data_IF_925813029323
#
_entry.id   IF_925813029323
#
_cell.length_a   1.000
_cell.length_b   1.000
_cell.length_c   1.000
_cell.angle_alpha   90.00
_cell.angle_beta   90.00
_cell.angle_gamma   90.00
#
_symmetry.space_group_name_H-M   'P 1'
#
loop_
_entity.id
_entity.type
_entity.pdbx_description
1 polymer ?
#
# COMPACT_ATOMS: atom_id res chain seq x y z
N UNK A 1 -24.06 -3.17 34.95
CA UNK A 1 -22.88 -3.05 34.47
C UNK A 1 -22.66 -1.72 33.85
N UNK A 2 -22.35 -0.36 33.79
CA UNK A 2 -22.73 0.47 32.89
C UNK A 2 -21.92 0.45 32.12
N UNK A 3 -22.49 1.05 30.78
CA UNK A 3 -21.34 0.49 29.59
C UNK A 3 -20.41 2.49 29.92
N UNK A 4 -19.13 2.37 29.10
CA UNK A 4 -18.13 3.74 29.32
C UNK A 4 -19.06 4.15 28.19
N UNK A 5 -18.56 5.87 28.67
CA UNK A 5 -19.31 6.89 28.16
C UNK A 5 -18.23 7.20 27.09
N UNK A 6 -18.02 7.56 25.64
CA UNK A 6 -17.14 7.85 24.63
C UNK A 6 -17.03 9.08 25.09
N UNK A 7 -15.64 9.29 24.95
CA UNK A 7 -15.80 10.74 24.77
C UNK A 7 -16.24 11.85 23.63
N UNK A 8 -16.51 12.77 23.77
CA UNK A 8 -16.50 13.50 22.75
C UNK A 8 -15.83 13.59 21.64
N UNK A 9 -15.83 14.04 20.93
CA UNK A 9 -14.95 14.28 19.12
C UNK A 9 -15.24 15.28 19.34
N UNK A 10 -14.20 16.56 19.26
CA UNK A 10 -14.64 17.86 18.23
C UNK A 10 -14.48 17.40 16.75
N UNK A 11 -14.81 18.84 16.46
CA UNK A 11 -15.38 19.08 14.67
C UNK A 11 -14.05 19.17 14.20
N UNK A 12 -12.71 19.63 14.79
CA UNK A 12 -11.92 20.10 13.95
C UNK A 12 -10.80 18.38 14.05
N UNK A 13 -10.96 17.62 15.11
CA UNK A 13 -10.09 16.41 15.60
C UNK A 13 -11.29 14.93 14.20
N UNK A 14 -12.54 15.06 14.21
CA UNK A 14 -13.42 14.59 13.28
C UNK A 14 -12.50 14.46 11.51
N UNK A 15 -13.10 16.06 11.89
CA UNK A 15 -11.98 16.56 10.41
C UNK A 15 -11.33 15.75 10.20
N UNK A 16 -10.24 16.34 10.74
CA UNK A 16 -8.88 15.73 10.44
C UNK A 16 -8.71 13.99 10.57
N UNK A 17 -9.59 13.40 11.37
CA UNK A 17 -9.39 11.95 10.94
C UNK A 17 -10.21 11.53 10.08
N UNK A 18 -11.37 12.06 9.19
CA UNK A 18 -11.96 11.99 8.24
C UNK A 18 -10.71 12.07 7.04
N UNK A 19 -10.46 13.11 6.96
CA UNK A 19 -8.92 13.22 5.68
C UNK A 19 -8.41 12.75 5.56
N UNK A 20 -7.68 12.46 6.71
CA UNK A 20 -6.76 10.49 7.11
C UNK A 20 -7.44 9.91 6.58
N UNK A 21 -8.34 9.50 6.86
CA UNK A 21 -9.31 8.42 6.21
C UNK A 21 -9.05 8.42 4.92
N UNK A 22 -9.35 9.34 3.91
CA UNK A 22 -9.57 9.63 2.74
C UNK A 22 -8.03 10.02 2.10
N UNK A 23 -7.00 10.25 2.71
CA UNK A 23 -5.49 10.63 2.28
C UNK A 23 -5.35 11.93 2.20
N UNK A 24 -6.14 13.01 2.65
CA UNK A 24 -6.02 14.05 2.18
C UNK A 24 -5.45 15.18 2.90
N UNK A 25 -4.51 15.01 3.77
CA UNK A 25 -4.02 15.96 4.85
C UNK A 25 -2.41 16.15 4.74
N UNK A 26 -1.93 17.42 5.03
CA UNK A 26 -0.97 17.56 4.91
C UNK A 26 0.29 16.66 5.35
N UNK A 27 0.01 16.12 6.69
CA UNK A 27 0.53 14.73 6.83
C UNK A 27 1.23 14.22 6.04
N UNK A 28 0.10 13.46 4.81
CA UNK A 28 0.41 12.52 3.91
C UNK A 28 0.97 13.57 2.80
N UNK A 29 0.95 14.60 2.41
CA UNK A 29 1.69 15.41 1.17
C UNK A 29 3.29 15.68 2.06
N UNK A 30 3.42 15.67 3.49
CA UNK A 30 5.05 15.73 3.84
C UNK A 30 5.62 14.61 3.68
N UNK A 31 4.49 13.73 4.18
CA UNK A 31 5.08 12.08 3.36
C UNK A 31 5.70 12.05 1.88
N UNK A 32 5.11 12.42 1.20
CA UNK A 32 4.95 12.27 -0.05
C UNK A 32 6.57 13.08 -0.23
N UNK A 33 6.81 14.10 0.01
CA UNK A 33 7.77 14.90 0.09
C UNK A 33 9.19 14.60 0.35
N UNK A 34 8.74 13.69 1.64
CA UNK A 34 9.89 12.82 2.05
C UNK A 34 10.52 11.52 1.67
N UNK A 35 9.23 10.94 1.01
CA UNK A 35 9.70 10.22 0.12
C UNK A 35 10.45 10.37 -0.87
N UNK A 36 10.01 11.35 -1.59
CA UNK A 36 11.01 11.62 -2.82
C UNK A 36 12.16 12.20 -2.48
N UNK A 37 12.39 13.00 -1.44
CA UNK A 37 13.79 13.13 -0.70
C UNK A 37 14.74 11.63 -0.52
N UNK A 38 14.07 10.57 0.28
CA UNK A 38 14.40 9.61 0.29
C UNK A 38 14.83 8.71 -0.52
N UNK A 39 14.25 9.04 -2.04
CA UNK A 39 14.24 8.51 -3.44
C UNK A 39 15.64 8.67 -3.77
N UNK A 40 15.43 10.12 -3.62
CA UNK A 40 17.16 10.80 -4.17
C UNK A 40 17.63 10.25 -3.61
N UNK A 41 17.61 10.14 -1.71
CA UNK A 41 19.76 10.04 -1.15
C UNK A 41 19.67 8.49 -1.63
N UNK A 42 18.44 7.49 -2.17
CA UNK A 42 18.70 6.47 -2.25
C UNK A 42 19.99 5.47 -3.39
N UNK A 43 19.58 6.85 -4.36
CA UNK A 43 20.15 6.40 -5.72
C UNK A 43 19.27 5.41 -6.80
N UNK A 44 18.19 4.90 -6.39
CA UNK A 44 17.28 4.17 -6.97
C UNK A 44 16.54 5.33 -8.20
N UNK A 45 16.16 4.64 -8.80
CA UNK A 45 15.19 4.89 -10.13
C UNK A 45 13.93 5.03 -9.46
N UNK A 46 12.80 5.46 -10.14
CA UNK A 46 11.40 6.05 -9.68
C UNK A 46 10.79 4.68 -9.63
N UNK A 47 11.05 3.52 -10.74
CA UNK A 47 10.72 2.57 -10.98
C UNK A 47 10.89 1.20 -10.19
N UNK A 48 12.48 1.48 -9.98
CA UNK A 48 12.82 0.36 -8.63
C UNK A 48 12.75 0.81 -7.37
N UNK A 49 12.31 2.42 -7.12
CA UNK A 49 12.40 2.53 -5.67
C UNK A 49 10.56 2.30 -5.45
N UNK A 50 9.65 2.32 -6.28
CA UNK A 50 8.40 1.99 -6.48
C UNK A 50 8.16 0.14 -6.29
N UNK A 51 8.98 -0.61 -7.00
CA UNK A 51 8.69 -1.66 -6.88
C UNK A 51 9.55 -2.33 -5.38
N UNK A 52 10.54 -1.60 -4.94
CA UNK A 52 10.99 -2.03 -3.71
C UNK A 52 9.96 -1.44 -2.58
N UNK A 53 9.28 -0.97 -2.63
CA UNK A 53 7.93 -0.07 -1.76
C UNK A 53 6.93 -0.96 -1.77
N UNK A 54 6.49 -1.75 -2.94
CA UNK A 54 5.57 -3.29 -2.76
C UNK A 54 6.01 -4.17 -2.02
N UNK A 55 7.77 -4.67 -2.29
CA UNK A 55 8.16 -5.93 -1.09
C UNK A 55 8.43 -5.22 0.08
N UNK A 56 8.08 -4.24 0.38
CA UNK A 56 7.88 -4.00 2.06
C UNK A 56 6.73 -3.99 2.30
N UNK A 57 5.79 -3.66 1.43
CA UNK A 57 4.02 -3.57 2.17
C UNK A 57 3.82 -5.14 2.40
N UNK A 58 3.98 -5.81 1.06
CA UNK A 58 4.01 -7.73 1.32
C UNK A 58 4.58 -8.00 2.86
N UNK A 59 5.76 -7.64 3.22
CA UNK A 59 6.43 -8.16 4.11
C UNK A 59 6.02 -7.68 5.68
N UNK A 60 5.40 -6.58 5.84
CA UNK A 60 4.54 -5.96 6.73
C UNK A 60 3.13 -6.39 6.90
N UNK A 61 2.69 -6.85 5.62
CA UNK A 61 1.36 -7.13 5.78
C UNK A 61 0.46 -5.89 5.81
N UNK A 62 0.72 -5.09 4.82
CA UNK A 62 -0.07 -3.83 4.97
C UNK A 62 -1.39 -3.48 4.56
N UNK A 63 -2.47 -2.47 4.61
CA UNK A 63 -3.58 -2.59 4.40
C UNK A 63 -4.05 -2.56 3.04
N UNK A 64 -4.77 -2.73 2.68
CA UNK A 64 -5.39 -2.83 0.83
C UNK A 64 -5.20 -1.68 0.01
N UNK A 65 -5.32 -0.05 0.89
CA UNK A 65 -5.08 0.95 0.52
C UNK A 65 -3.77 1.26 -0.06
N UNK A 66 -2.43 0.71 1.34
CA UNK A 66 -1.21 1.15 0.47
C UNK A 66 -0.92 0.23 -0.38
N UNK A 67 -1.64 -0.79 -1.15
CA UNK A 67 -1.04 -1.21 -2.25
C UNK A 67 -1.69 -0.48 -3.50
N UNK A 68 -3.03 -0.21 -3.32
CA UNK A 68 -3.70 0.35 -3.97
C UNK A 68 -2.76 1.56 -4.42
N UNK A 69 -2.43 3.01 -3.64
CA UNK A 69 -1.53 3.87 -3.91
C UNK A 69 -0.30 3.12 -4.46
N UNK A 70 0.19 2.48 -3.95
CA UNK A 70 1.93 1.78 -4.23
C UNK A 70 2.02 1.30 -5.65
N UNK A 71 0.77 0.16 -6.09
CA UNK A 71 0.83 0.01 -7.49
C UNK A 71 0.55 1.22 -8.10
N UNK A 72 -0.01 1.81 -7.84
CA UNK A 72 -0.11 3.41 -8.59
C UNK A 72 0.97 3.77 -9.49
N UNK A 73 1.95 4.25 -8.24
CA UNK A 73 3.07 4.87 -7.96
C UNK A 73 4.08 3.75 -9.30
N UNK A 74 4.34 2.77 -8.93
CA UNK A 74 4.73 1.73 -9.59
C UNK A 74 4.58 1.74 -11.22
N UNK A 75 3.14 2.00 -11.69
CA UNK A 75 2.50 2.05 -12.78
C UNK A 75 3.15 3.30 -13.41
N UNK A 76 2.49 4.26 -12.44
CA UNK A 76 3.02 5.32 -13.02
C UNK A 76 4.78 6.10 -13.46
N UNK A 77 5.74 5.10 -12.66
CA UNK A 77 6.85 5.40 -12.81
C UNK A 77 7.89 4.31 -14.32
N UNK A 78 6.78 3.34 -14.24
CA UNK A 78 6.96 2.53 -15.63
C UNK A 78 6.70 1.01 -15.62
N UNK A 79 6.41 0.79 -14.18
CA UNK A 79 6.64 -0.84 -13.85
C UNK A 79 5.57 -1.59 -15.08
N UNK A 80 5.93 -2.60 -14.94
CA UNK A 80 4.66 -3.39 -15.73
C UNK A 80 3.96 -4.38 -14.86
N UNK A 81 2.92 -4.80 -14.90
CA UNK A 81 2.37 -5.79 -13.92
C UNK A 81 3.08 -7.27 -13.61
N UNK A 82 3.74 -7.27 -14.67
CA UNK A 82 4.83 -8.68 -14.69
C UNK A 82 5.94 -8.14 -13.67
N UNK A 83 6.48 -6.95 -14.08
CA UNK A 83 7.54 -6.71 -12.90
C UNK A 83 7.46 -6.98 -11.23
N UNK A 84 5.77 -6.50 -11.35
CA UNK A 84 5.05 -6.30 -9.96
C UNK A 84 5.00 -8.01 -9.60
N UNK A 85 4.75 -8.77 -10.18
CA UNK A 85 4.61 -10.13 -10.27
C UNK A 85 5.94 -11.03 -9.68
N UNK A 86 6.84 -10.18 -10.55
CA UNK A 86 8.46 -10.93 -10.07
C UNK A 86 8.80 -10.46 -9.32
N UNK A 87 8.29 -8.93 -8.54
CA UNK A 87 8.64 -8.61 -6.73
C UNK A 87 7.94 -10.02 -6.08
N UNK A 88 7.07 -10.26 -6.27
CA UNK A 88 6.06 -11.26 -5.47
C UNK A 88 6.90 -12.54 -5.55
N UNK A 89 7.19 -13.22 -6.51
CA UNK A 89 7.79 -13.82 -7.07
C UNK A 89 9.03 -14.24 -6.03
N UNK A 90 10.09 -13.37 -6.33
CA UNK A 90 11.19 -12.85 -6.04
C UNK A 90 11.46 -12.92 -4.09
N UNK A 91 10.38 -12.42 -3.37
CA UNK A 91 10.51 -11.67 -1.87
C UNK A 91 9.93 -13.29 -1.04
N UNK A 92 9.44 -14.38 -1.99
CA UNK A 92 8.30 -15.23 -1.92
C UNK A 92 9.20 -16.33 -0.11
N UNK A 93 10.60 -16.32 -0.52
CA UNK A 93 11.26 -16.89 0.41
C UNK A 93 11.73 -16.41 1.64
N UNK A 94 12.10 -14.85 1.35
CA UNK A 94 12.18 -14.18 2.63
C UNK A 94 11.04 -13.91 3.53
N UNK A 95 9.73 -13.66 2.99
CA UNK A 95 8.60 -12.59 3.65
C UNK A 95 7.54 -14.25 3.68
N UNK A 96 7.70 -15.44 2.92
CA UNK A 96 6.94 -16.46 3.44
C UNK A 96 5.58 -16.40 2.73
N UNK A 97 5.06 -17.45 1.68
CA UNK A 97 4.43 -17.51 1.05
C UNK A 97 3.06 -17.18 1.39
N UNK A 98 2.64 -17.33 2.79
CA UNK A 98 1.28 -16.83 3.22
C UNK A 98 1.00 -15.45 3.16
N UNK A 99 1.87 -14.74 3.32
CA UNK A 99 1.97 -13.21 2.99
C UNK A 99 2.12 -12.53 1.54
N UNK A 100 2.52 -13.46 0.56
CA UNK A 100 2.42 -13.04 -0.85
C UNK A 100 0.58 -13.26 -1.25
N UNK A 101 0.54 -14.67 -0.77
CA UNK A 101 -0.87 -15.17 -1.27
C UNK A 101 -1.72 -14.26 -0.43
N UNK A 102 -1.67 -13.42 0.43
CA UNK A 102 -2.58 -12.21 0.93
C UNK A 102 -2.23 -11.72 0.25
N UNK A 103 -1.11 -10.76 -0.24
CA UNK A 103 -1.13 -9.49 -1.41
C UNK A 103 -1.72 -9.57 -2.15
N UNK A 104 -1.68 -11.43 -2.91
CA UNK A 104 -2.36 -11.16 -4.08
C UNK A 104 -3.99 -10.65 -4.71
N UNK A 105 -4.64 -10.49 -4.24
CA UNK A 105 -6.04 -9.73 -4.29
C UNK A 105 -5.69 -8.71 -4.19
N UNK A 106 -5.06 -8.35 -3.41
CA UNK A 106 -5.19 -6.54 -3.20
C UNK A 106 -4.43 -6.30 -4.52
N UNK A 107 -2.90 -6.57 -4.80
CA UNK A 107 -2.67 -5.27 -5.79
C UNK A 107 -3.31 -6.38 -7.57
N UNK A 108 -3.84 -7.37 -7.10
CA UNK A 108 -5.34 -7.60 -8.31
C UNK A 108 -5.95 -6.48 -8.26
N UNK A 109 -6.56 -6.03 -7.36
CA UNK A 109 -7.84 -5.04 -7.28
C UNK A 109 -6.87 -3.81 -7.87
N UNK A 110 -5.68 -3.47 -7.13
CA UNK A 110 -5.16 -2.12 -7.56
C UNK A 110 -4.96 -2.62 -9.15
N UNK A 111 -4.28 -3.65 -10.19
CA UNK A 111 -4.31 -3.61 -11.43
C UNK A 111 -6.07 -3.34 -12.12
N UNK A 112 -6.59 -3.35 -11.49
CA UNK A 112 -8.05 -3.10 -12.13
C UNK A 112 -8.41 -4.93 -12.56
N UNK A 113 -7.57 -5.67 -12.15
CA UNK A 113 -8.24 -7.09 -12.44
C UNK A 113 -9.14 -8.02 -11.54
N UNK A 114 -10.23 -8.68 -12.04
CA UNK A 114 -11.25 -9.50 -11.30
C UNK A 114 -10.65 -10.43 -10.50
N UNK A 115 -10.77 -10.60 -9.47
CA UNK A 115 -10.72 -11.46 -8.35
C UNK A 115 -11.33 -12.84 -8.68
N UNK A 116 -10.58 -13.74 -8.66
CA UNK A 116 -10.78 -15.25 -9.29
C UNK A 116 -11.93 -15.73 -8.52
N UNK A 117 -13.09 -16.63 -9.00
CA UNK A 117 -14.21 -16.97 -8.23
C UNK A 117 -13.31 -17.72 -7.12
N UNK A 118 -13.94 -17.75 -6.45
CA UNK A 118 -13.32 -18.52 -5.08
C UNK A 118 -13.89 -20.06 -5.10
N UNK A 119 -13.88 -20.66 -6.26
CA UNK A 119 -14.37 -21.84 -6.79
C UNK A 119 -13.65 -22.62 -6.83
N UNK A 120 -14.05 -24.07 -5.54
CA UNK A 120 -12.89 -24.76 -5.42
C UNK A 120 -13.10 -26.18 -6.00
N UNK A 121 -13.64 -25.37 -6.98
CA UNK A 121 -14.30 -26.87 -8.11
C UNK A 121 -13.74 -28.18 -7.55
#
# INVERSE_FOLDING_TARGET
MSVPTRPAVDDATAQSLAALALGQTAMLEQAEDLREQLRQASGLDRRSFALVKIAALVSIDAPPASFLWQVGEALDAGAKPRDILGVLTAIAPQVGVPRVVAAAPEIMLALDLELPDGENG
#
